data_IF_645792543303
#
_entry.id   IF_645792543303
#
_cell.length_a   1.000
_cell.length_b   1.000
_cell.length_c   1.000
_cell.angle_alpha   90.00
_cell.angle_beta   90.00
_cell.angle_gamma   90.00
#
_symmetry.space_group_name_H-M   'P 1'
#
loop_
_entity.id
_entity.type
_entity.pdbx_description
1 polymer ?
#
# COMPACT_ATOMS: atom_id res chain seq x y z
N UNK A 1 -53.20 5.25 10.30
CA UNK A 1 -52.13 5.28 10.72
C UNK A 1 -51.54 3.60 10.14
N UNK A 2 -52.41 2.70 9.50
CA UNK A 2 -51.67 1.31 8.91
C UNK A 2 -50.76 1.21 7.86
N UNK A 3 -51.14 2.65 6.86
CA UNK A 3 -50.30 2.63 5.32
C UNK A 3 -48.70 3.44 6.34
N UNK A 4 -48.96 4.04 6.96
CA UNK A 4 -47.49 4.93 7.88
C UNK A 4 -46.91 3.80 8.41
N UNK A 5 -47.13 2.49 8.81
CA UNK A 5 -46.58 1.50 9.41
C UNK A 5 -45.88 0.60 8.51
N UNK A 6 -46.72 0.49 7.57
CA UNK A 6 -46.13 -0.56 6.42
C UNK A 6 -44.96 0.35 6.04
N UNK A 7 -45.08 1.70 5.29
CA UNK A 7 -43.81 2.21 4.48
C UNK A 7 -42.53 2.08 5.61
N UNK A 8 -42.66 2.57 6.60
CA UNK A 8 -41.74 2.19 7.96
C UNK A 8 -41.49 0.72 8.16
N UNK A 9 -41.81 -0.17 8.11
CA UNK A 9 -41.52 -1.86 7.51
C UNK A 9 -40.53 -1.95 6.63
N UNK A 10 -41.46 -1.45 5.61
CA UNK A 10 -40.64 -1.41 4.12
C UNK A 10 -39.49 -1.19 3.92
N UNK A 11 -39.18 0.37 4.52
CA UNK A 11 -38.09 1.35 4.70
C UNK A 11 -36.86 0.10 5.43
N UNK A 12 -36.94 0.04 6.66
CA UNK A 12 -36.72 -1.30 7.47
C UNK A 12 -36.23 -2.27 7.02
N UNK A 13 -36.90 -2.86 6.29
CA UNK A 13 -36.70 -4.47 5.79
C UNK A 13 -35.49 -4.33 4.31
N UNK A 14 -36.21 -2.98 3.46
CA UNK A 14 -34.72 -2.30 2.64
C UNK A 14 -33.30 -2.22 2.92
N UNK A 15 -33.60 -1.11 3.93
CA UNK A 15 -32.03 -1.37 4.62
C UNK A 15 -31.47 -2.78 5.25
N UNK A 16 -31.91 -3.47 6.09
CA UNK A 16 -31.59 -4.80 6.22
C UNK A 16 -31.13 -5.31 5.23
N UNK A 17 -31.38 -5.40 4.04
CA UNK A 17 -31.42 -6.22 3.23
C UNK A 17 -30.26 -5.58 2.12
N UNK A 18 -30.16 -4.17 2.16
CA UNK A 18 -28.90 -3.31 1.58
C UNK A 18 -27.75 -3.51 2.48
N UNK A 19 -27.82 -3.16 3.55
CA UNK A 19 -26.59 -3.48 4.56
C UNK A 19 -26.27 -5.81 4.60
N UNK A 20 -27.06 -6.12 4.32
CA UNK A 20 -26.80 -8.21 4.48
C UNK A 20 -25.97 -8.14 2.90
N UNK A 21 -26.76 -7.27 1.56
CA UNK A 21 -25.74 -7.47 0.74
C UNK A 21 -24.49 -6.92 0.22
N UNK A 22 -24.36 -5.55 1.24
CA UNK A 22 -23.32 -4.82 1.26
C UNK A 22 -21.90 -5.58 1.81
N UNK A 23 -22.91 -6.16 3.08
CA UNK A 23 -21.69 -6.94 3.94
C UNK A 23 -21.72 -8.45 3.55
N UNK A 24 -22.24 -9.00 2.78
CA UNK A 24 -22.25 -10.24 1.58
C UNK A 24 -21.24 -9.94 0.61
N UNK A 25 -21.40 -8.87 -0.09
CA UNK A 25 -20.21 -8.10 -1.18
C UNK A 25 -19.16 -7.96 -0.35
N UNK A 26 -18.75 -7.65 1.03
CA UNK A 26 -18.09 -7.84 1.36
C UNK A 26 -17.15 -8.85 1.81
N UNK A 27 -18.29 -9.88 2.49
CA UNK A 27 -17.81 -11.26 3.00
C UNK A 27 -17.56 -12.04 1.44
N UNK A 28 -17.87 -11.76 0.40
CA UNK A 28 -17.66 -12.50 -0.98
C UNK A 28 -16.11 -12.76 -0.72
N UNK A 29 -15.63 -13.98 -0.49
CA UNK A 29 -14.45 -14.81 -1.07
C UNK A 29 -13.86 -14.57 -2.04
N UNK A 30 -13.67 -13.04 -2.52
CA UNK A 30 -13.24 -13.01 -3.75
C UNK A 30 -11.75 -13.57 -4.55
N UNK A 31 -11.38 -14.48 -3.64
CA UNK A 31 -10.45 -15.21 -3.59
C UNK A 31 -9.02 -14.24 -4.35
N UNK A 32 -9.06 -12.68 -4.45
CA UNK A 32 -7.71 -12.26 -4.14
C UNK A 32 -6.46 -12.29 -3.54
N UNK A 33 -5.84 -12.30 -3.80
CA UNK A 33 -4.31 -12.78 -2.89
C UNK A 33 -3.53 -11.35 -3.51
N UNK A 34 -2.99 -10.14 -2.55
CA UNK A 34 -2.48 -9.07 -2.63
C UNK A 34 -1.08 -9.36 -2.05
N UNK A 35 -0.01 -9.34 -2.37
CA UNK A 35 1.54 -9.27 -1.82
C UNK A 35 1.92 -8.11 -1.59
N UNK A 36 2.19 -7.73 -0.39
CA UNK A 36 2.59 -6.73 0.76
C UNK A 36 4.43 -6.87 0.63
N UNK A 37 5.22 -6.41 0.45
CA UNK A 37 6.76 -5.96 0.17
C UNK A 37 6.82 -5.02 1.29
N UNK A 38 7.41 -5.29 2.56
CA UNK A 38 7.97 -4.25 3.22
C UNK A 38 9.23 -4.05 2.40
N UNK A 39 9.67 -2.78 2.02
CA UNK A 39 11.07 -2.81 1.24
C UNK A 39 12.38 -2.86 2.31
N UNK A 40 13.34 -3.43 2.02
CA UNK A 40 14.48 -3.31 2.94
C UNK A 40 14.27 -4.49 3.88
N UNK A 41 15.09 -4.62 4.96
CA UNK A 41 15.50 -5.13 5.99
C UNK A 41 16.76 -5.32 6.20
N UNK A 42 17.34 -5.41 7.85
CA UNK A 42 18.33 -5.53 7.89
C UNK A 42 19.13 -6.66 7.86
N UNK A 43 20.57 -6.27 7.73
CA UNK A 43 21.22 -5.02 7.55
C UNK A 43 21.27 -3.93 6.69
N UNK A 44 20.25 -4.10 5.93
CA UNK A 44 19.34 -3.11 5.31
C UNK A 44 18.57 -2.06 5.75
N UNK A 45 18.90 -0.88 6.23
CA UNK A 45 18.28 0.32 6.85
C UNK A 45 17.29 0.78 5.90
N UNK A 46 17.83 0.78 4.84
CA UNK A 46 16.93 1.60 3.72
C UNK A 46 17.84 3.27 4.05
N UNK A 47 16.86 3.86 3.98
CA UNK A 47 17.72 5.58 4.05
C UNK A 47 17.34 5.49 5.47
N UNK A 48 17.85 6.45 6.56
CA UNK A 48 17.92 7.16 7.90
C UNK A 48 17.24 8.55 7.90
N UNK A 49 16.50 8.72 8.78
CA UNK A 49 15.85 9.98 8.58
C UNK A 49 16.68 10.95 9.49
N UNK A 50 16.40 12.23 9.06
CA UNK A 50 17.38 13.04 8.88
C UNK A 50 17.27 13.70 10.55
N UNK A 51 16.28 13.72 11.23
CA UNK A 51 15.86 14.19 12.06
C UNK A 51 15.77 13.22 13.20
N UNK A 52 15.38 12.32 12.93
CA UNK A 52 15.08 10.97 14.22
C UNK A 52 15.95 9.62 13.92
N UNK A 53 16.45 9.64 13.11
CA UNK A 53 17.68 8.67 13.17
C UNK A 53 16.54 7.09 13.07
N UNK A 54 15.84 7.16 12.21
CA UNK A 54 14.57 6.44 11.99
C UNK A 54 15.10 5.65 10.66
N UNK A 55 14.96 4.40 10.81
CA UNK A 55 14.96 3.37 9.90
C UNK A 55 14.00 2.97 8.88
N UNK A 56 14.37 3.37 7.60
CA UNK A 56 12.97 3.25 6.49
C UNK A 56 12.68 1.65 6.55
N UNK A 57 13.71 0.76 6.49
CA UNK A 57 12.88 -0.74 6.92
C UNK A 57 12.31 -1.04 7.99
N UNK A 58 12.03 -0.44 9.25
CA UNK A 58 11.48 -0.34 10.44
C UNK A 58 10.18 -0.11 10.26
N UNK A 59 10.06 1.56 9.46
CA UNK A 59 8.64 2.46 9.08
C UNK A 59 7.79 1.28 7.96
N UNK A 60 8.50 0.96 7.01
CA UNK A 60 8.29 0.35 6.06
C UNK A 60 7.62 -1.17 6.45
N UNK A 61 7.93 -2.16 7.17
CA UNK A 61 7.46 -3.38 8.62
C UNK A 61 6.20 -2.65 8.95
N UNK A 62 6.15 -1.23 9.70
CA UNK A 62 5.01 -1.34 10.33
C UNK A 62 4.21 -0.79 9.54
N UNK A 63 4.07 -0.22 8.13
CA UNK A 63 3.22 0.19 7.25
C UNK A 63 2.77 -0.93 6.87
N UNK A 64 3.22 -1.92 6.12
CA UNK A 64 2.57 -3.52 6.17
C UNK A 64 2.02 -3.86 6.50
N UNK A 65 2.50 -4.03 8.04
CA UNK A 65 1.34 -4.41 9.04
C UNK A 65 -0.11 -3.61 9.37
N UNK A 66 0.07 -2.77 9.37
CA UNK A 66 -1.49 -1.77 9.08
C UNK A 66 -2.05 -1.70 8.10
N UNK A 67 -1.64 -2.42 6.43
CA UNK A 67 -2.58 -2.08 5.43
C UNK A 67 -2.76 -3.78 5.16
N UNK A 68 -1.77 -4.75 5.90
CA UNK A 68 -2.10 -6.24 5.73
C UNK A 68 -3.60 -6.26 7.21
N UNK A 69 -3.74 -5.41 8.04
CA UNK A 69 -4.88 -5.55 8.81
C UNK A 69 -6.30 -5.02 8.29
N UNK A 70 -6.04 -3.76 7.49
CA UNK A 70 -7.10 -3.42 6.71
C UNK A 70 -7.40 -4.32 5.89
N UNK A 71 -6.70 -4.91 4.73
CA UNK A 71 -7.04 -5.56 3.55
C UNK A 71 -7.80 -6.90 4.27
N UNK A 72 -7.06 -7.54 5.20
CA UNK A 72 -7.34 -8.99 6.01
C UNK A 72 -8.72 -8.99 6.72
N UNK A 73 -9.45 -7.56 7.61
CA UNK A 73 -10.55 -7.54 7.67
C UNK A 73 -11.81 -7.26 6.13
N UNK A 74 -11.30 -6.95 5.23
CA UNK A 74 -12.16 -6.94 4.22
C UNK A 74 -12.13 -8.12 3.32
N UNK A 75 -11.66 -9.27 3.55
CA UNK A 75 -11.66 -10.37 3.22
C UNK A 75 -10.83 -10.92 2.08
N UNK A 76 -9.74 -9.88 2.00
CA UNK A 76 -8.45 -10.12 1.04
C UNK A 76 -7.14 -10.94 1.30
N UNK A 77 -7.20 -11.71 0.92
CA UNK A 77 -5.62 -13.07 1.43
C UNK A 77 -4.66 -11.97 1.20
N UNK A 78 -3.34 -11.85 2.62
CA UNK A 78 -2.16 -11.08 2.50
C UNK A 78 -1.30 -12.20 2.42
N UNK A 79 -0.22 -12.02 1.44
CA UNK A 79 0.78 -12.45 1.70
C UNK A 79 1.98 -11.68 2.31
N UNK A 80 2.97 -11.95 3.04
CA UNK A 80 4.00 -10.48 3.02
C UNK A 80 5.42 -11.40 2.63
N UNK A 81 5.92 -10.28 1.86
CA UNK A 81 7.19 -10.73 1.49
C UNK A 81 8.15 -10.94 2.80
N UNK A 82 8.45 -10.07 3.70
CA UNK A 82 9.24 -10.34 5.20
C UNK A 82 8.21 -9.78 5.89
N UNK A 83 8.06 -10.88 7.61
CA UNK A 83 7.21 -10.41 8.39
C UNK A 83 8.08 -9.99 9.97
N UNK A 84 9.16 -9.63 9.77
CA UNK A 84 10.19 -9.52 10.89
C UNK A 84 11.09 -8.13 10.31
N UNK A 85 12.16 -7.76 11.22
CA UNK A 85 13.11 -6.79 10.76
C UNK A 85 14.24 -7.28 9.81
N UNK A 86 14.52 -8.27 9.31
CA UNK A 86 15.41 -9.12 8.85
C UNK A 86 15.10 -9.35 7.56
N UNK A 87 16.19 -9.22 6.44
CA UNK A 87 16.33 -9.42 5.09
C UNK A 87 15.59 -10.78 5.19
N UNK A 88 15.11 -11.29 4.23
CA UNK A 88 15.26 -12.73 3.87
C UNK A 88 16.25 -13.72 3.71
N UNK A 89 16.89 -13.22 3.19
CA UNK A 89 18.71 -14.05 2.65
C UNK A 89 19.56 -14.11 4.05
N UNK A 90 19.02 -13.22 5.11
CA UNK A 90 19.80 -13.13 6.45
C UNK A 90 21.17 -12.22 6.39
N UNK A 91 21.08 -11.55 5.30
CA UNK A 91 22.37 -10.57 5.49
C UNK A 91 24.15 -11.08 4.85
N UNK A 92 23.89 -12.24 4.65
CA UNK A 92 25.40 -12.64 4.16
C UNK A 92 25.95 -11.67 2.85
N UNK A 93 27.19 -11.96 2.56
CA UNK A 93 27.63 -11.09 1.87
C UNK A 93 26.99 -11.03 0.22
N UNK A 94 26.43 -10.08 -0.88
CA UNK A 94 25.69 -10.45 -1.88
C UNK A 94 24.22 -10.81 -1.26
N UNK A 95 24.00 -10.50 0.16
CA UNK A 95 22.70 -10.62 0.43
C UNK A 95 21.61 -9.88 -0.44
N UNK A 96 21.65 -8.52 -0.92
CA UNK A 96 20.86 -7.79 -1.50
C UNK A 96 20.03 -8.32 -2.67
N UNK A 97 20.92 -9.21 -3.84
CA UNK A 97 20.82 -9.63 -4.64
C UNK A 97 19.78 -11.25 -4.76
N UNK A 98 20.34 -12.11 -3.46
CA UNK A 98 19.40 -13.24 -2.98
C UNK A 98 18.29 -12.85 -2.35
N UNK A 99 18.28 -11.62 -1.71
CA UNK A 99 16.83 -11.21 -1.41
C UNK A 99 15.79 -10.36 -2.16
N UNK A 100 16.35 -10.05 -3.26
CA UNK A 100 15.80 -9.52 -4.19
C UNK A 100 15.19 -10.52 -4.59
N UNK A 101 15.80 -12.08 -4.80
CA UNK A 101 15.27 -13.19 -5.75
C UNK A 101 14.19 -13.93 -4.98
N UNK A 102 14.69 -13.11 -3.30
CA UNK A 102 13.53 -14.54 -2.56
C UNK A 102 12.07 -13.57 -2.27
N UNK A 103 11.97 -12.43 -2.47
CA UNK A 103 10.92 -11.50 -2.79
C UNK A 103 10.39 -11.92 -4.11
N UNK A 104 10.60 -11.66 -4.94
CA UNK A 104 10.72 -12.20 -6.37
C UNK A 104 9.87 -13.59 -6.43
N UNK A 105 10.41 -14.29 -5.83
CA UNK A 105 9.83 -15.84 -5.30
C UNK A 105 8.41 -15.90 -4.96
N UNK A 106 8.65 -15.20 -4.09
CA UNK A 106 7.33 -15.27 -2.68
C UNK A 106 6.16 -14.77 -3.80
N UNK A 107 6.58 -13.40 -4.44
CA UNK A 107 5.33 -12.73 -5.56
C UNK A 107 4.80 -14.12 -6.62
N UNK A 108 5.44 -14.84 -7.45
CA UNK A 108 5.27 -15.66 -8.46
C UNK A 108 4.81 -16.88 -8.17
N UNK A 109 5.05 -17.28 -6.88
CA UNK A 109 4.48 -18.38 -6.54
C UNK A 109 2.94 -18.21 -5.73
N UNK A 110 2.45 -16.92 -5.16
CA UNK A 110 1.13 -16.80 -4.93
C UNK A 110 0.19 -15.65 -5.94
N UNK A 111 0.92 -15.68 -7.59
CA UNK A 111 0.11 -14.98 -8.41
C UNK A 111 -1.09 -13.86 -8.57
N UNK A 112 -0.55 -12.84 -7.25
CA UNK A 112 -1.10 -12.25 -6.67
C UNK A 112 -2.37 -11.55 -7.78
N UNK A 113 -3.00 -11.02 -7.39
CA UNK A 113 -4.21 -9.70 -8.30
C UNK A 113 -3.45 -8.28 -8.18
N UNK A 114 -2.23 -7.40 -6.66
CA UNK A 114 -1.79 -6.80 -6.87
C UNK A 114 -0.57 -6.94 -5.93
N UNK A 115 0.62 -6.79 -6.24
CA UNK A 115 1.40 -6.28 -5.45
C UNK A 115 2.00 -4.97 -4.97
N UNK A 116 2.35 -4.60 -4.01
CA UNK A 116 2.85 -3.42 -3.36
C UNK A 116 4.00 -3.27 -2.46
N UNK A 117 5.15 -2.39 -2.53
CA UNK A 117 6.23 -2.58 -2.27
C UNK A 117 6.06 -1.14 -1.25
N UNK A 118 6.21 -1.10 -0.15
CA UNK A 118 6.26 0.16 0.57
C UNK A 118 7.75 0.70 1.21
N UNK A 119 7.49 1.95 0.98
CA UNK A 119 9.17 2.34 0.90
C UNK A 119 8.67 3.67 1.10
N UNK A 120 10.04 4.37 1.72
CA UNK A 120 10.73 5.83 2.12
C UNK A 120 11.33 6.84 1.48
N UNK A 121 10.65 7.82 0.78
CA UNK A 121 11.90 8.56 -0.14
C UNK A 121 12.50 9.06 0.80
N UNK A 122 13.59 9.57 -0.32
CA UNK A 122 15.12 10.54 0.52
C UNK A 122 16.04 11.21 -0.86
N UNK A 123 15.62 12.33 -0.73
CA UNK A 123 16.13 13.52 -1.57
C UNK A 123 16.86 14.14 -0.99
N UNK A 124 18.23 14.07 -0.48
CA UNK A 124 19.31 15.19 0.10
C UNK A 124 19.35 16.60 -0.66
N UNK A 125 19.41 16.44 -2.03
CA UNK A 125 19.76 17.83 -2.69
C UNK A 125 18.39 18.63 -2.80
N UNK A 126 17.50 18.50 -2.32
CA UNK A 126 16.39 19.21 -2.07
C UNK A 126 15.20 19.21 -0.54
N UNK A 127 15.79 19.21 -0.02
CA UNK A 127 15.01 18.84 1.22
C UNK A 127 13.83 19.42 1.61
N UNK A 128 13.22 20.19 1.09
CA UNK A 128 12.06 20.96 0.77
C UNK A 128 11.08 19.95 0.03
N UNK A 129 11.65 18.74 -0.53
CA UNK A 129 10.86 18.16 -1.42
C UNK A 129 10.18 17.25 -0.60
N UNK A 130 8.53 17.35 -0.29
CA UNK A 130 7.92 16.49 0.20
C UNK A 130 6.53 15.80 -0.45
N UNK A 131 5.78 14.89 0.27
CA UNK A 131 4.48 14.15 -0.28
C UNK A 131 4.63 12.72 -0.93
N UNK A 132 3.77 11.90 -0.67
CA UNK A 132 4.00 10.52 -1.33
C UNK A 132 3.81 10.44 -2.75
N UNK A 133 4.56 9.47 -3.13
CA UNK A 133 4.93 9.20 -4.79
C UNK A 133 4.58 7.68 -4.68
N UNK A 134 4.16 7.31 -5.94
CA UNK A 134 3.89 6.08 -6.23
C UNK A 134 4.78 6.08 -8.21
N UNK A 135 5.43 4.58 -7.87
CA UNK A 135 5.98 4.25 -9.00
C UNK A 135 5.32 2.76 -9.86
N UNK A 136 5.53 2.83 -10.76
CA UNK A 136 5.08 1.87 -11.54
C UNK A 136 5.89 1.70 -12.64
N UNK A 137 5.59 0.13 -13.28
CA UNK A 137 6.51 -0.50 -14.52
C UNK A 137 5.57 -0.18 -15.96
N UNK A 138 6.04 0.72 -16.63
CA UNK A 138 5.51 1.02 -18.05
C UNK A 138 5.56 -0.12 -18.82
N UNK A 139 6.04 -1.37 -18.33
CA UNK A 139 6.36 -2.33 -19.54
C UNK A 139 5.17 -3.39 -19.16
N UNK A 140 3.96 -3.48 -17.87
CA UNK A 140 3.40 -3.61 -17.73
C UNK A 140 2.31 -3.13 -17.39
N UNK A 141 1.03 -3.25 -19.03
CA UNK A 141 -0.23 -2.41 -18.89
C UNK A 141 -1.04 -2.41 -17.92
N UNK A 142 -0.86 -3.57 -16.42
CA UNK A 142 -2.04 -3.56 -15.57
C UNK A 142 -1.69 -2.23 -14.56
N UNK A 143 -0.17 -1.98 -14.72
CA UNK A 143 0.63 -1.49 -13.63
C UNK A 143 0.01 -0.29 -13.19
N UNK A 144 0.04 0.69 -14.15
CA UNK A 144 -0.76 2.18 -14.48
C UNK A 144 -1.80 2.78 -14.30
N UNK A 145 -2.58 1.77 -14.61
CA UNK A 145 -4.17 1.99 -14.30
C UNK A 145 -4.03 1.44 -12.37
N UNK A 146 -3.49 0.56 -11.86
CA UNK A 146 -3.00 0.53 -10.02
C UNK A 146 -2.45 1.60 -9.90
N UNK A 147 -1.60 2.09 -10.15
CA UNK A 147 -0.29 3.16 -9.69
C UNK A 147 -1.48 4.32 -10.15
N UNK A 148 -2.23 4.63 -10.84
CA UNK A 148 -3.01 5.83 -10.67
C UNK A 148 -3.85 6.11 -9.98
N UNK A 149 -4.62 4.72 -9.66
CA UNK A 149 -5.85 4.81 -8.38
C UNK A 149 -5.35 4.96 -7.59
N UNK A 150 -4.44 4.29 -7.28
CA UNK A 150 -3.52 4.31 -5.50
C UNK A 150 -2.95 6.11 -5.24
N UNK A 151 -2.56 6.51 -6.38
CA UNK A 151 -1.94 8.15 -6.44
C UNK A 151 -3.05 8.83 -6.61
N UNK A 152 -4.05 8.81 -6.95
CA UNK A 152 -5.09 9.57 -7.05
C UNK A 152 -5.74 9.99 -5.35
N UNK A 153 -5.79 8.51 -4.60
CA UNK A 153 -6.23 8.82 -3.26
C UNK A 153 -5.08 9.42 -2.23
N UNK A 154 -3.90 8.77 -2.51
CA UNK A 154 -2.89 9.65 -1.96
C UNK A 154 -2.83 10.86 -2.14
N UNK A 155 -2.94 11.63 -3.27
CA UNK A 155 -3.31 12.87 -3.40
C UNK A 155 -4.64 13.63 -2.82
N UNK A 156 -5.71 13.26 -3.09
CA UNK A 156 -6.86 13.39 -2.17
C UNK A 156 -6.41 13.56 -0.81
N UNK A 157 -6.52 12.55 -0.36
CA UNK A 157 -6.83 12.23 1.46
C UNK A 157 -5.44 12.55 2.26
N UNK A 158 -3.91 12.28 1.25
CA UNK A 158 -2.57 12.35 1.97
C UNK A 158 -2.03 14.05 1.91
N UNK A 159 -1.38 13.94 0.20
CA UNK A 159 -0.62 14.66 -0.14
C UNK A 159 -1.28 16.45 -0.20
N UNK A 160 -2.41 16.60 -0.47
CA UNK A 160 -3.61 17.80 0.09
C UNK A 160 -3.54 18.44 1.19
N UNK A 161 -3.77 17.05 2.18
CA UNK A 161 -3.63 17.22 3.56
C UNK A 161 -2.83 17.99 4.59
N UNK A 162 -1.86 17.14 4.29
CA UNK A 162 -0.44 17.19 4.81
C UNK A 162 0.77 18.08 4.08
N UNK A 163 0.04 19.17 3.25
CA UNK A 163 0.71 20.35 2.72
C UNK A 163 1.77 19.16 1.90
N UNK A 164 1.78 18.35 1.07
CA UNK A 164 2.62 17.57 0.61
C UNK A 164 2.17 17.94 -0.89
N UNK A 165 3.27 17.93 -2.21
CA UNK A 165 2.85 18.11 -3.19
C UNK A 165 2.28 17.29 -4.04
N UNK A 166 0.82 17.02 -4.78
CA UNK A 166 0.45 16.20 -5.94
C UNK A 166 1.24 15.86 -7.09
N UNK A 167 0.95 14.70 -7.09
CA UNK A 167 2.31 13.99 -8.20
C UNK A 167 1.14 12.92 -9.39
N UNK A 168 1.73 12.98 -10.46
CA UNK A 168 1.21 11.93 -11.08
C UNK A 168 1.61 10.91 -10.76
N UNK A 169 1.13 9.75 -11.17
CA UNK A 169 1.99 8.05 -11.19
C UNK A 169 3.13 8.16 -11.73
N UNK A 170 4.33 7.68 -11.26
CA UNK A 170 5.80 7.73 -12.45
C UNK A 170 6.04 6.23 -12.34
N UNK A 171 6.74 5.97 -13.79
CA UNK A 171 7.54 5.01 -14.75
C UNK A 171 8.51 5.11 -13.75
N UNK A 172 9.10 3.69 -13.40
CA UNK A 172 10.42 3.42 -12.73
C UNK A 172 11.01 2.15 -12.91
N UNK A 173 12.32 2.51 -12.93
CA UNK A 173 13.04 0.99 -13.44
C UNK A 173 13.41 0.33 -12.00
N UNK A 174 12.25 -0.05 -10.98
CA UNK A 174 12.44 -1.03 -10.18
C UNK A 174 12.31 -2.37 -10.26
N UNK A 175 13.54 -3.26 -9.38
CA UNK A 175 13.73 -4.84 -9.63
C UNK A 175 12.04 -5.62 -9.69
N UNK A 176 11.76 -4.87 -7.95
CA UNK A 176 10.35 -6.04 -7.47
C UNK A 176 9.37 -5.35 -8.14
N UNK A 177 8.66 -4.46 -8.46
CA UNK A 177 7.55 -3.88 -9.83
C UNK A 177 7.74 -5.11 -10.84
N UNK A 178 9.16 -4.45 -11.53
CA UNK A 178 9.61 -5.43 -12.90
C UNK A 178 9.78 -6.88 -12.76
N UNK A 179 9.91 -7.26 -12.43
CA UNK A 179 10.04 -8.71 -11.84
C UNK A 179 8.58 -9.53 -11.98
N UNK A 180 7.52 -8.74 -12.23
CA UNK A 180 6.37 -9.80 -11.81
C UNK A 180 4.92 -9.34 -13.04
N UNK A 181 4.68 -10.22 -13.42
CA UNK A 181 3.17 -9.75 -14.48
C UNK A 181 2.23 -9.25 -13.20
N UNK A 182 1.89 -9.61 -12.37
CA UNK A 182 0.75 -8.81 -11.91
C UNK A 182 1.04 -7.27 -11.87
N UNK A 183 -0.37 -6.54 -11.39
CA UNK A 183 -0.22 -5.52 -11.22
C UNK A 183 0.71 -4.90 -10.38
N UNK A 184 1.68 -4.17 -10.29
CA UNK A 184 2.84 -4.16 -9.09
C UNK A 184 2.95 -2.24 -9.12
N UNK A 185 2.94 -1.80 -7.61
CA UNK A 185 3.37 -0.37 -7.68
C UNK A 185 4.33 -0.26 -6.22
N UNK A 186 4.84 0.46 -6.60
CA UNK A 186 6.15 0.99 -5.12
C UNK A 186 5.53 2.13 -4.27
N UNK A 187 5.04 2.36 -3.15
CA UNK A 187 4.62 3.65 -2.80
C UNK A 187 5.56 4.07 -1.88
N UNK A 188 6.18 5.31 -2.02
CA UNK A 188 7.33 6.38 -1.31
C UNK A 188 6.15 7.15 -0.39
N UNK A 189 6.07 6.53 0.61
CA UNK A 189 5.46 7.31 1.67
C UNK A 189 5.16 8.48 2.70
N UNK A 190 6.21 9.18 1.64
CA UNK A 190 6.89 10.73 1.87
C UNK A 190 8.59 10.33 2.32
N UNK A 191 8.74 11.78 2.30
CA UNK A 191 10.04 11.79 2.73
C UNK A 191 11.36 11.91 3.53
N UNK A 192 11.99 10.88 3.78
CA UNK A 192 12.60 10.95 5.47
C UNK A 192 13.70 12.29 5.21
N UNK A 193 14.14 12.58 4.04
CA UNK A 193 15.05 14.02 4.06
C UNK A 193 13.99 15.70 4.06
N UNK A 194 13.11 15.07 4.34
CA UNK A 194 12.12 16.37 4.74
C UNK A 194 11.80 16.67 6.25
N UNK A 195 11.73 17.36 6.92
CA UNK A 195 11.30 17.26 8.48
C UNK A 195 9.39 17.46 8.62
N UNK A 196 9.33 17.78 7.97
CA UNK A 196 7.58 17.59 8.16
C UNK A 196 7.10 16.34 7.98
N UNK A 197 7.42 15.61 6.65
CA UNK A 197 7.15 14.49 5.89
C UNK A 197 7.68 13.12 7.13
N UNK A 198 9.06 13.20 7.54
CA UNK A 198 9.81 12.83 8.65
C UNK A 198 8.99 12.66 9.67
N UNK A 199 8.67 13.68 10.72
CA UNK A 199 7.16 13.94 11.91
C UNK A 199 6.17 13.19 11.51
N UNK A 200 5.90 13.42 10.15
CA UNK A 200 4.29 12.34 9.93
C UNK A 200 4.94 11.36 10.26
N UNK A 201 5.53 10.92 9.11
CA UNK A 201 5.49 9.45 9.35
C UNK A 201 6.33 8.48 10.02
N UNK A 202 7.12 9.04 11.27
CA UNK A 202 7.02 8.53 12.32
C UNK A 202 6.06 8.64 13.67
N UNK A 203 4.77 9.25 13.11
CA UNK A 203 3.43 9.21 14.29
C UNK A 203 2.61 8.16 13.71
N UNK A 204 2.05 7.55 14.83
CA UNK A 204 1.06 6.16 14.49
C UNK A 204 -0.12 6.99 13.88
N UNK A 205 -0.55 7.86 13.93
CA UNK A 205 -1.81 8.56 13.48
C UNK A 205 -2.23 8.72 12.08
N UNK A 206 -0.51 9.56 11.58
CA UNK A 206 -0.94 9.36 10.27
C UNK A 206 -0.28 8.22 9.56
N UNK A 207 0.69 7.33 10.05
CA UNK A 207 0.31 5.91 9.18
C UNK A 207 -1.05 4.76 9.08
N UNK A 208 -1.59 5.09 10.18
CA UNK A 208 -2.78 4.44 10.13
C UNK A 208 -3.83 5.13 8.87
N UNK A 209 -3.37 6.70 9.28
CA UNK A 209 -4.39 7.34 7.78
C UNK A 209 -4.05 6.76 6.59
N UNK A 210 -3.26 6.83 6.52
CA UNK A 210 -1.91 6.97 5.00
C UNK A 210 -2.38 5.16 4.83
N UNK A 211 -1.99 4.41 5.42
CA UNK A 211 -2.74 3.14 5.11
C UNK A 211 -3.82 2.90 4.98
N UNK A 212 -5.06 3.37 5.73
CA UNK A 212 -6.32 3.42 5.21
C UNK A 212 -6.89 3.78 3.43
N UNK A 213 -6.27 4.91 3.27
CA UNK A 213 -6.59 5.50 2.00
C UNK A 213 -6.00 4.57 0.97
N UNK A 214 -4.44 4.31 1.17
CA UNK A 214 -3.55 3.09 0.72
C UNK A 214 -4.60 2.30 0.11
N UNK A 215 -5.25 1.55 1.62
CA UNK A 215 -6.21 0.08 1.36
C UNK A 215 -7.59 0.60 0.64
N UNK A 216 -8.05 1.83 0.70
CA UNK A 216 -9.36 1.95 -0.14
C UNK A 216 -9.33 2.35 -1.45
N UNK A 217 -7.81 2.52 -2.28
CA UNK A 217 -7.09 2.53 -3.65
C UNK A 217 -7.21 1.10 -3.82
N UNK A 218 -6.48 0.29 -3.33
CA UNK A 218 -6.46 -1.32 -3.40
C UNK A 218 -7.75 -1.87 -3.54
N UNK A 219 -8.75 -1.61 -2.85
CA UNK A 219 -9.84 -1.97 -2.78
C UNK A 219 -10.68 -1.52 -4.10
N UNK A 220 -10.60 -0.41 -4.11
CA UNK A 220 -11.31 0.28 -5.48
C UNK A 220 -10.90 -0.78 -6.86
N UNK A 221 -9.62 -0.51 -7.11
CA UNK A 221 -8.79 -1.18 -8.11
C UNK A 221 -9.47 -2.76 -8.44
N UNK A 222 -9.12 -3.57 -6.97
CA UNK A 222 -9.73 -5.01 -7.01
C UNK A 222 -11.52 -4.80 -7.89
N UNK A 223 -12.09 -4.03 -6.96
CA UNK A 223 -13.17 -4.01 -7.36
C UNK A 223 -14.06 -3.44 -8.70
N UNK A 224 -13.38 -2.73 -9.23
CA UNK A 224 -13.66 -1.57 -10.29
C UNK A 224 -13.28 -2.76 -11.84
N UNK A 225 -12.42 -4.21 -11.88
CA UNK A 225 -11.69 -4.69 -12.55
C UNK A 225 -11.10 -3.74 -13.59
N UNK A 226 -10.64 -3.16 -13.08
CA UNK A 226 -9.76 -2.35 -14.64
C UNK A 226 -8.33 -2.68 -14.55
N UNK A 227 -8.73 -3.66 -14.86
CA UNK A 227 -7.76 -5.43 -15.62
C UNK A 227 -7.39 -4.95 -17.48
#
# INVERSE_FOLDING_TARGET
>A
MAIFVIILTIFAFLSVVCVKNTLNILKNDAGYVVVLDAGHGAPDGGVVGTNTGVLESDLNLKMVKILQNYLENAGVKVVLTRKNKYALSGGAKGFKKEDFKLRKEIIESENPAAVISIHMNFYKAQPSRRGAQVFYDAKNPYSLPFAATLMQKINTEINKKYGGREYAALSGDFYIINSTSAPAAIVECGFLSNAEDEKLLVGDEYKKEFCYHLFSGVMQYLYTGAR
#
